data_IF_383199375638
#
_entry.id   IF_383199375638
#
_cell.length_a   1.000
_cell.length_b   1.000
_cell.length_c   1.000
_cell.angle_alpha   90.00
_cell.angle_beta   90.00
_cell.angle_gamma   90.00
#
_symmetry.space_group_name_H-M   'P 1'
#
loop_
_entity.id
_entity.type
_entity.pdbx_description
1 polymer ?
#
# COMPACT_ATOMS: atom_id res chain seq x y z
N UNK A 1 17.15 -9.36 -4.63
CA UNK A 1 17.42 -8.16 -3.46
C UNK A 1 16.59 -9.00 -2.45
N UNK A 2 16.76 -8.76 -1.06
CA UNK A 2 15.88 -8.94 -0.09
C UNK A 2 15.05 -7.85 -0.03
N UNK A 3 13.98 -7.57 0.73
CA UNK A 3 13.81 -6.25 1.14
C UNK A 3 14.53 -5.26 1.89
N UNK A 4 15.60 -5.27 2.32
CA UNK A 4 16.89 -4.44 2.90
C UNK A 4 17.52 -4.16 1.59
N UNK A 5 17.78 -4.89 0.97
CA UNK A 5 18.53 -4.53 -0.25
C UNK A 5 17.76 -3.90 -1.36
N UNK A 6 16.40 -3.61 -1.64
CA UNK A 6 15.84 -3.53 -2.98
C UNK A 6 15.73 -2.06 -3.10
N UNK A 7 16.46 -1.37 -2.21
CA UNK A 7 15.90 0.43 -1.58
C UNK A 7 17.90 0.75 -2.11
N UNK A 8 18.42 0.58 -1.46
CA UNK A 8 20.21 1.17 -2.35
C UNK A 8 20.30 0.53 -3.70
N UNK A 9 19.53 -0.34 -4.17
CA UNK A 9 19.22 -0.57 -5.64
C UNK A 9 18.42 0.37 -6.32
N UNK A 10 17.31 0.85 -5.81
CA UNK A 10 16.63 2.08 -6.54
C UNK A 10 17.34 3.06 -7.16
N UNK A 11 18.45 3.44 -5.91
CA UNK A 11 19.35 4.66 -6.12
C UNK A 11 20.64 4.42 -6.70
N UNK A 12 20.83 3.29 -7.25
CA UNK A 12 21.58 3.12 -8.17
C UNK A 12 21.18 3.34 -9.95
N UNK A 13 20.05 3.74 -10.11
CA UNK A 13 19.31 4.26 -11.18
C UNK A 13 19.50 3.19 -12.67
N UNK A 14 19.03 1.63 -11.88
CA UNK A 14 19.11 0.17 -12.42
C UNK A 14 17.70 0.02 -12.78
N UNK A 15 16.72 0.36 -12.73
CA UNK A 15 15.07 0.03 -12.56
C UNK A 15 14.24 1.74 -13.11
N UNK A 16 13.98 1.26 -14.38
CA UNK A 16 13.27 2.13 -15.07
C UNK A 16 11.87 2.40 -15.00
N UNK A 17 11.27 1.58 -14.11
CA UNK A 17 9.44 1.34 -13.25
C UNK A 17 9.71 0.92 -12.14
N UNK A 18 9.33 1.46 -11.22
CA UNK A 18 8.82 0.81 -9.95
C UNK A 18 7.30 0.85 -9.70
N UNK A 19 6.20 0.17 -9.41
CA UNK A 19 4.92 -0.39 -9.10
C UNK A 19 4.66 -0.29 -7.58
N UNK A 20 5.51 -0.51 -6.82
CA UNK A 20 4.97 -0.92 -5.68
C UNK A 20 6.15 0.51 -4.72
N UNK A 21 5.79 1.05 -3.78
CA UNK A 21 6.60 1.85 -2.80
C UNK A 21 6.68 2.23 -1.44
N UNK A 22 7.46 2.19 -0.74
CA UNK A 22 7.69 2.48 0.39
C UNK A 22 8.37 3.32 1.09
N UNK A 23 7.12 4.45 1.57
CA UNK A 23 6.80 5.87 1.22
C UNK A 23 8.25 6.41 2.63
N UNK A 24 8.87 5.40 3.64
CA UNK A 24 10.20 5.09 4.52
C UNK A 24 11.35 5.71 3.84
N UNK A 25 11.24 5.30 2.29
CA UNK A 25 12.46 5.38 1.91
C UNK A 25 12.48 6.31 1.07
N UNK A 26 11.68 7.30 0.57
CA UNK A 26 11.79 8.36 -0.49
C UNK A 26 12.16 9.21 -0.14
N UNK A 27 12.93 9.58 0.93
CA UNK A 27 14.11 10.45 1.57
C UNK A 27 15.09 10.03 0.62
N UNK A 28 15.68 8.89 0.68
CA UNK A 28 16.54 8.30 0.38
C UNK A 28 17.09 8.63 -1.44
N UNK A 29 15.85 8.50 -1.84
CA UNK A 29 15.67 8.67 -3.74
C UNK A 29 15.63 10.06 -3.63
N UNK A 30 15.74 10.94 -2.75
CA UNK A 30 15.99 12.48 -3.23
C UNK A 30 17.21 13.53 -2.55
N UNK A 31 18.11 12.50 -2.01
CA UNK A 31 19.67 12.07 -1.40
C UNK A 31 20.44 12.96 -3.09
N UNK A 32 21.14 14.08 -2.68
CA UNK A 32 22.29 14.16 -3.75
C UNK A 32 23.34 13.46 -4.52
N UNK A 33 23.58 13.68 -5.65
CA UNK A 33 24.39 13.00 -6.40
C UNK A 33 25.40 12.93 -5.53
N UNK A 34 26.50 13.54 -4.85
CA UNK A 34 27.38 13.66 -3.73
C UNK A 34 27.45 12.03 -2.61
N UNK A 35 25.85 12.18 -2.43
CA UNK A 35 26.16 11.03 -0.84
C UNK A 35 26.23 9.44 -2.10
N UNK A 36 26.15 9.35 -3.35
CA UNK A 36 25.71 8.21 -3.86
C UNK A 36 24.43 8.35 -4.88
N UNK A 37 23.78 8.55 -4.85
CA UNK A 37 23.00 8.84 -5.00
C UNK A 37 22.63 8.96 -6.65
N UNK A 38 22.34 8.04 -7.93
CA UNK A 38 22.05 7.94 -9.05
C UNK A 38 20.99 8.59 -9.86
N UNK A 39 19.52 8.49 -9.16
CA UNK A 39 18.45 8.73 -9.58
C UNK A 39 18.01 10.43 -9.23
N UNK A 40 19.18 11.55 -8.94
CA UNK A 40 19.10 12.83 -8.92
C UNK A 40 20.02 13.32 -9.52
N UNK A 41 20.09 14.24 -10.53
CA UNK A 41 20.98 15.06 -11.17
C UNK A 41 22.41 15.75 -10.87
N UNK A 42 23.09 16.72 -10.81
CA UNK A 42 24.07 17.46 -10.64
C UNK A 42 23.09 18.84 -9.95
N UNK A 43 22.24 19.12 -10.35
CA UNK A 43 21.58 20.28 -9.66
C UNK A 43 20.52 19.98 -8.46
N UNK A 44 20.41 18.85 -8.26
CA UNK A 44 19.68 17.77 -7.08
C UNK A 44 17.98 17.54 -7.53
N UNK A 45 17.88 17.56 -8.98
CA UNK A 45 16.48 17.60 -9.62
C UNK A 45 16.34 15.85 -9.31
N UNK A 46 15.42 14.88 -9.13
CA UNK A 46 15.03 13.77 -9.43
C UNK A 46 14.68 13.36 -10.79
N UNK A 47 15.55 12.34 -11.25
CA UNK A 47 15.85 11.76 -12.52
C UNK A 47 14.78 10.72 -12.77
N UNK A 48 13.58 10.89 -12.12
CA UNK A 48 12.19 10.25 -12.00
C UNK A 48 10.84 10.87 -11.68
N UNK A 49 10.06 10.30 -11.81
CA UNK A 49 8.35 10.65 -11.44
C UNK A 49 8.04 9.57 -10.72
N UNK A 50 6.84 10.24 -9.90
CA UNK A 50 5.70 9.47 -9.47
C UNK A 50 4.37 9.53 -10.71
N UNK A 51 3.90 9.00 -10.81
CA UNK A 51 2.86 8.65 -11.37
C UNK A 51 1.71 7.28 -11.06
N UNK A 52 0.39 7.57 -11.89
CA UNK A 52 -0.55 7.04 -11.81
C UNK A 52 -0.17 5.49 -11.42
N UNK A 53 -0.75 4.35 -10.33
CA UNK A 53 0.01 3.17 -10.91
C UNK A 53 -0.72 2.60 -12.12
N UNK A 54 0.07 1.40 -12.85
CA UNK A 54 -0.28 0.96 -13.86
C UNK A 54 -1.46 -0.04 -14.02
N UNK A 55 -2.34 -0.06 -14.60
CA UNK A 55 -3.60 -1.25 -14.35
C UNK A 55 -3.42 -2.75 -14.89
N UNK A 56 -3.45 -3.41 -14.44
CA UNK A 56 -3.60 -4.90 -15.08
C UNK A 56 -4.64 -5.78 -15.73
N UNK A 57 -4.71 -6.54 -16.11
CA UNK A 57 -5.77 -7.26 -17.38
C UNK A 57 -7.61 -7.35 -16.69
N UNK A 58 -7.54 -7.39 -15.73
CA UNK A 58 -8.63 -7.31 -14.56
C UNK A 58 -8.79 -6.09 -14.04
N UNK A 59 -8.46 -5.17 -14.46
CA UNK A 59 -9.16 -3.38 -13.91
C UNK A 59 -9.74 -2.73 -14.42
N UNK A 60 -10.61 -2.55 -14.01
CA UNK A 60 -11.81 -1.69 -14.78
C UNK A 60 -12.04 -0.82 -13.98
N UNK A 61 -12.52 0.49 -14.56
CA UNK A 61 -12.87 1.93 -14.28
C UNK A 61 -13.87 1.57 -12.59
N UNK A 62 -13.09 2.72 -11.69
CA UNK A 62 -14.25 2.52 -10.45
C UNK A 62 -13.34 1.75 -9.34
N UNK A 63 -12.10 0.28 -9.86
CA UNK A 63 -11.72 0.14 -9.46
C UNK A 63 -10.44 0.41 -8.39
N UNK A 64 -10.36 0.42 -7.04
CA UNK A 64 -9.06 0.28 -6.43
C UNK A 64 -7.92 -0.26 -7.02
N UNK A 65 -7.49 1.03 -7.14
CA UNK A 65 -5.35 0.61 -7.60
C UNK A 65 -4.49 0.30 -7.07
N UNK A 66 -4.95 -0.11 -5.86
CA UNK A 66 -3.86 -1.22 -4.44
C UNK A 66 -4.64 -0.03 -2.89
N UNK A 67 -3.75 -0.48 -2.23
CA UNK A 67 -3.45 -0.39 -0.58
C UNK A 67 -2.60 0.52 -0.18
N UNK A 68 -3.08 1.57 0.52
CA UNK A 68 -1.98 2.33 1.53
C UNK A 68 -1.96 1.94 2.68
N UNK A 69 -0.68 1.81 3.56
CA UNK A 69 -0.42 1.79 5.05
C UNK A 69 -0.39 3.07 5.16
N UNK A 70 -1.73 3.15 6.46
CA UNK A 70 -1.47 3.99 7.30
C UNK A 70 -1.34 4.04 8.89
N UNK A 71 -0.01 4.50 9.29
CA UNK A 71 0.67 4.42 10.25
C UNK A 71 -0.10 5.15 11.36
N UNK A 72 -0.67 4.44 12.56
CA UNK A 72 -1.66 4.87 13.40
C UNK A 72 -0.65 4.54 14.99
N UNK A 73 -1.42 5.31 15.91
CA UNK A 73 -1.21 5.71 17.12
C UNK A 73 -2.26 4.43 17.99
N UNK A 74 -1.29 3.58 18.82
CA UNK A 74 -2.51 2.36 19.66
C UNK A 74 -1.88 2.28 20.76
N UNK A 75 -2.98 2.89 21.63
CA UNK A 75 -3.31 2.76 22.80
C UNK A 75 -3.79 1.86 23.40
N UNK A 76 -3.70 0.80 24.22
CA UNK A 76 -4.16 -1.02 24.29
C UNK A 76 -5.20 -0.29 25.55
N UNK A 77 -6.20 -0.99 25.41
CA UNK A 77 -7.53 -1.11 26.47
C UNK A 77 -6.75 -0.96 27.78
N UNK A 78 -5.95 -2.10 28.28
CA UNK A 78 -5.34 -2.85 29.36
C UNK A 78 -4.12 -1.27 30.00
N UNK A 79 -3.79 -0.28 28.72
CA UNK A 79 -2.42 0.90 29.68
C UNK A 79 -3.61 1.35 30.71
N UNK A 80 -3.18 1.80 31.97
CA UNK A 80 -3.65 2.57 33.35
C UNK A 80 -4.10 3.71 32.76
N UNK A 81 -4.89 4.72 32.99
CA UNK A 81 -5.66 5.91 32.22
C UNK A 81 -4.54 7.01 31.86
N UNK A 82 -3.86 7.03 33.10
CA UNK A 82 -2.85 8.14 33.30
C UNK A 82 -1.88 7.97 32.64
N UNK A 83 -1.44 6.85 32.36
CA UNK A 83 -0.24 6.55 31.10
C UNK A 83 -1.16 6.84 29.97
N UNK A 84 -2.30 6.61 29.58
CA UNK A 84 -3.06 6.18 28.27
C UNK A 84 -3.25 7.62 27.98
N UNK A 85 -3.25 8.64 28.56
CA UNK A 85 -3.70 10.14 28.52
C UNK A 85 -2.37 10.67 28.01
N UNK A 86 -1.10 9.95 29.21
CA UNK A 86 0.42 10.93 28.64
C UNK A 86 0.56 10.11 26.97
N UNK A 87 0.04 9.02 26.79
CA UNK A 87 0.98 8.48 25.54
C UNK A 87 -0.06 9.32 24.09
N UNK A 88 -1.30 9.95 24.57
CA UNK A 88 -2.38 10.30 23.88
C UNK A 88 -1.66 11.74 23.50
N UNK A 89 -1.32 12.44 24.92
CA UNK A 89 -1.17 13.76 24.66
C UNK A 89 0.55 13.83 23.64
N UNK A 90 1.17 12.89 23.83
CA UNK A 90 2.49 12.72 23.22
C UNK A 90 2.25 12.62 21.73
N UNK A 91 1.22 11.57 21.08
CA UNK A 91 0.97 11.33 19.89
C UNK A 91 0.30 12.49 19.42
N UNK A 92 -0.24 13.35 19.93
CA UNK A 92 -1.15 15.05 19.87
C UNK A 92 0.27 15.56 19.54
N UNK A 93 1.63 15.45 20.20
CA UNK A 93 2.37 16.70 19.74
C UNK A 93 3.38 15.99 18.44
N UNK A 94 3.87 14.74 18.33
CA UNK A 94 4.33 14.05 17.42
C UNK A 94 3.57 14.32 15.94
N UNK A 95 2.09 14.47 16.02
CA UNK A 95 1.30 14.98 14.89
C UNK A 95 1.05 16.28 14.85
N UNK A 96 1.47 17.01 15.68
CA UNK A 96 1.01 18.55 15.94
C UNK A 96 1.55 18.94 14.72
N UNK A 97 0.97 20.38 13.82
CA UNK A 97 1.43 20.77 12.50
C UNK A 97 3.14 21.18 12.63
N UNK A 98 3.66 21.61 13.45
CA UNK A 98 4.74 22.14 13.06
C UNK A 98 6.14 21.00 13.48
N UNK A 99 5.56 20.24 13.96
CA UNK A 99 6.26 18.93 14.59
C UNK A 99 6.43 18.11 12.83
N UNK A 100 5.03 17.69 13.00
CA UNK A 100 4.55 17.18 11.51
C UNK A 100 5.62 17.87 10.36
N UNK A 101 5.37 19.08 9.67
CA UNK A 101 6.15 19.73 8.51
C UNK A 101 7.03 19.31 9.07
N UNK A 102 8.28 19.54 10.57
CA UNK A 102 9.40 19.12 10.13
C UNK A 102 10.21 17.82 10.03
N UNK A 103 9.59 16.76 10.48
CA UNK A 103 9.22 15.33 9.87
C UNK A 103 9.46 15.37 8.72
N UNK A 104 8.18 15.64 7.85
CA UNK A 104 8.00 15.40 6.64
C UNK A 104 8.90 16.54 5.96
N UNK A 105 10.21 17.05 6.07
CA UNK A 105 10.65 17.49 5.41
C UNK A 105 11.87 16.65 5.46
N UNK A 106 12.16 16.12 6.76
CA UNK A 106 13.45 14.53 6.76
C UNK A 106 12.73 13.47 6.00
N UNK A 107 11.32 12.73 6.48
CA UNK A 107 11.18 11.41 5.90
C UNK A 107 10.00 11.52 4.72
N UNK A 108 10.02 12.94 4.33
CA UNK A 108 8.74 12.60 3.34
C UNK A 108 7.68 12.08 3.15
N UNK A 109 6.78 11.55 4.51
CA UNK A 109 5.98 10.93 5.37
C UNK A 109 5.12 12.16 5.96
N UNK A 110 4.13 12.15 5.39
CA UNK A 110 3.07 13.11 5.88
C UNK A 110 1.53 12.65 6.63
N UNK A 111 1.99 13.08 7.95
CA UNK A 111 0.36 13.06 8.58
C UNK A 111 -0.46 14.15 8.46
N UNK A 112 -0.24 14.94 8.07
CA UNK A 112 -1.94 16.07 7.77
C UNK A 112 -1.83 16.97 6.47
N UNK A 113 -3.14 16.95 6.16
CA UNK A 113 -3.66 17.47 4.82
C UNK A 113 -2.63 18.72 4.92
N UNK A 114 -2.60 19.89 6.21
CA UNK A 114 -2.44 21.21 6.35
C UNK A 114 -0.76 21.04 6.10
N UNK A 115 0.31 20.06 6.19
CA UNK A 115 1.45 19.84 6.15
C UNK A 115 1.92 19.47 4.79
N UNK A 116 0.90 18.77 4.17
CA UNK A 116 1.25 18.73 2.60
C UNK A 116 1.04 19.85 1.43
N UNK A 117 0.21 20.81 2.18
CA UNK A 117 -0.33 22.20 2.04
C UNK A 117 0.68 23.75 2.11
N UNK A 118 1.33 22.89 3.68
CA UNK A 118 2.48 24.25 3.97
C UNK A 118 3.09 24.43 2.58
N UNK A 119 3.30 25.92 2.55
CA UNK A 119 4.38 26.81 1.37
C UNK A 119 5.64 26.40 0.59
N UNK A 120 6.34 25.83 1.91
CA UNK A 120 7.55 25.10 2.11
C UNK A 120 7.84 23.88 1.24
N UNK A 121 6.34 23.15 1.32
CA UNK A 121 6.30 22.03 0.18
C UNK A 121 6.02 22.77 -1.04
N UNK A 122 5.54 23.76 -1.15
CA UNK A 122 5.04 23.98 -2.91
C UNK A 122 6.61 24.31 -3.13
N UNK A 123 7.51 25.46 -2.78
CA UNK A 123 8.59 25.58 -3.21
C UNK A 123 9.70 24.47 -3.13
N UNK A 124 9.30 23.27 -2.40
CA UNK A 124 10.66 22.17 -2.23
C UNK A 124 9.88 21.39 -3.69
N UNK A 125 8.40 21.21 -4.08
CA UNK A 125 7.83 20.52 -4.74
C UNK A 125 8.93 20.24 -6.57
N UNK A 126 9.42 20.55 -7.00
CA UNK A 126 10.35 20.39 -7.66
C UNK A 126 11.83 19.52 -7.98
N UNK A 127 12.01 19.32 -6.26
CA UNK A 127 12.54 18.56 -6.26
C UNK A 127 12.43 16.75 -5.64
N UNK A 128 11.33 17.31 -5.59
CA UNK A 128 10.28 15.81 -5.28
C UNK A 128 9.60 15.09 -6.07
N UNK A 129 9.62 14.73 -7.53
CA UNK A 129 9.51 14.26 -8.51
C UNK A 129 8.12 13.95 -8.66
N UNK A 130 7.59 15.02 -8.46
CA UNK A 130 5.73 14.31 -8.52
C UNK A 130 4.95 13.98 -7.23
N UNK A 131 5.74 13.85 -5.99
CA UNK A 131 5.37 13.63 -4.71
C UNK A 131 4.19 14.55 -3.95
N UNK A 132 3.93 15.61 -4.35
CA UNK A 132 3.84 16.67 -3.33
C UNK A 132 2.43 16.95 -4.40
N UNK A 133 2.36 16.64 -5.62
CA UNK A 133 1.40 17.10 -6.85
C UNK A 133 0.29 16.08 -6.27
N UNK A 134 1.32 14.55 -6.22
CA UNK A 134 0.42 13.10 -6.18
C UNK A 134 -0.70 13.18 -5.50
N UNK A 135 0.19 13.85 -4.08
CA UNK A 135 -0.85 13.83 -2.55
C UNK A 135 -1.47 15.10 -2.34
N UNK A 136 -1.37 15.84 -3.41
CA UNK A 136 -2.67 17.25 -3.61
C UNK A 136 -3.19 16.63 -4.18
N UNK A 137 -3.24 15.47 -5.36
CA UNK A 137 -4.31 15.11 -6.39
C UNK A 137 -5.72 14.27 -5.69
N UNK A 138 -6.13 14.34 -6.94
CA UNK A 138 -7.34 13.07 -6.30
C UNK A 138 -6.91 12.03 -6.09
N UNK A 139 -6.04 11.38 -6.95
CA UNK A 139 -5.49 10.26 -6.69
C UNK A 139 -5.09 9.82 -5.62
N UNK A 140 -4.28 10.14 -4.63
CA UNK A 140 -3.92 9.56 -3.58
C UNK A 140 -5.22 8.87 -3.09
N UNK A 141 -6.77 9.11 -2.82
CA UNK A 141 -7.59 8.27 -2.63
C UNK A 141 -7.96 6.66 -3.43
N UNK A 142 -8.21 6.90 -4.61
CA UNK A 142 -7.90 5.73 -5.57
C UNK A 142 -7.23 4.39 -4.84
N UNK A 143 -6.21 4.62 -3.96
CA UNK A 143 -5.83 3.41 -2.54
C UNK A 143 -7.19 3.07 -1.81
N UNK A 144 -6.89 1.83 -1.30
CA UNK A 144 -8.05 1.94 -0.09
C UNK A 144 -7.24 1.73 1.25
N UNK A 145 -6.90 1.90 2.13
CA UNK A 145 -6.45 1.76 3.29
C UNK A 145 -6.19 0.57 3.66
N UNK A 146 -5.26 -0.22 4.16
CA UNK A 146 -4.99 -1.26 5.18
C UNK A 146 -6.36 -1.06 6.14
N UNK A 147 -7.53 -1.54 5.99
CA UNK A 147 -8.54 -1.65 6.52
C UNK A 147 -9.12 -2.42 7.73
N UNK A 148 -9.93 -2.90 8.32
CA UNK A 148 -10.06 -3.75 9.07
C UNK A 148 -10.84 -4.96 8.33
N UNK A 149 -11.43 -4.77 6.93
CA UNK A 149 -11.98 -5.85 6.54
C UNK A 149 -11.25 -7.77 6.05
N UNK A 150 -10.24 -7.21 6.66
CA UNK A 150 -9.60 -8.75 6.61
C UNK A 150 -9.79 -9.29 8.07
N UNK A 151 -10.11 -10.37 8.33
CA UNK A 151 -11.09 -10.40 9.68
C UNK A 151 -9.81 -10.78 10.90
N UNK A 152 -8.92 -11.39 10.64
CA UNK A 152 -7.17 -11.50 11.15
C UNK A 152 -5.98 -11.52 10.39
N UNK A 153 -5.66 -10.12 9.97
CA UNK A 153 -4.80 -9.56 8.77
C UNK A 153 -3.28 -10.60 9.43
N UNK A 154 -3.16 -10.77 10.79
CA UNK A 154 -1.60 -10.92 10.78
C UNK A 154 -1.60 -12.29 10.71
N UNK A 155 -2.73 -13.31 10.57
CA UNK A 155 -2.62 -14.86 10.18
C UNK A 155 -3.08 -14.88 9.20
N UNK A 156 -3.85 -13.95 8.35
CA UNK A 156 -4.09 -14.31 7.02
C UNK A 156 -3.07 -13.96 6.02
N UNK A 157 -2.02 -12.65 6.43
CA UNK A 157 -1.42 -12.33 5.74
C UNK A 157 0.49 -13.04 5.50
N UNK A 158 0.34 -14.31 6.70
CA UNK A 158 1.43 -15.22 6.89
C UNK A 158 1.49 -16.15 5.75
N UNK A 159 0.11 -16.81 5.47
CA UNK A 159 -0.40 -17.79 4.42
C UNK A 159 -0.17 -17.29 3.44
N UNK A 160 -0.10 -15.85 3.02
CA UNK A 160 0.08 -15.10 1.72
C UNK A 160 1.45 -14.99 1.63
N UNK A 161 2.03 -14.62 2.50
CA UNK A 161 3.69 -14.72 2.03
C UNK A 161 4.30 -16.22 1.75
N UNK A 162 3.72 -17.13 2.72
CA UNK A 162 4.28 -18.49 2.08
C UNK A 162 3.97 -19.00 0.49
N UNK A 163 2.71 -18.62 0.50
CA UNK A 163 2.02 -18.86 -0.44
C UNK A 163 3.20 -18.45 -2.35
N UNK A 164 3.04 -17.14 -1.68
CA UNK A 164 3.47 -16.31 -3.03
C UNK A 164 5.06 -16.76 -3.05
N UNK A 165 5.65 -17.06 -1.70
CA UNK A 165 6.76 -17.45 -2.08
C UNK A 165 7.19 -19.03 -2.99
N UNK A 166 6.74 -19.75 -2.81
CA UNK A 166 6.13 -21.24 -3.46
C UNK A 166 5.87 -20.69 -4.85
N UNK A 167 5.38 -19.67 -5.41
CA UNK A 167 5.16 -19.63 -6.59
C UNK A 167 6.53 -18.61 -7.29
N UNK A 168 6.78 -18.04 -6.72
CA UNK A 168 8.12 -17.38 -7.02
C UNK A 168 9.24 -18.14 -7.38
N UNK A 169 9.42 -18.67 -6.32
CA UNK A 169 10.56 -20.24 -6.91
C UNK A 169 9.88 -21.03 -7.71
N UNK A 170 9.06 -20.95 -8.45
CA UNK A 170 8.94 -22.15 -9.16
C UNK A 170 8.27 -23.68 -8.78
N UNK A 171 8.07 -23.59 -7.45
CA UNK A 171 7.50 -24.84 -6.49
C UNK A 171 6.09 -25.66 -7.02
N UNK A 172 5.68 -24.04 -7.39
CA UNK A 172 3.97 -24.13 -7.82
C UNK A 172 3.78 -23.37 -9.05
N UNK A 173 2.57 -23.47 -9.67
CA UNK A 173 1.72 -22.60 -10.38
C UNK A 173 1.43 -21.91 -10.00
N UNK A 174 1.05 -20.71 -10.04
CA UNK A 174 0.29 -19.67 -9.51
C UNK A 174 -1.18 -20.18 -9.36
N UNK A 175 -2.03 -20.97 -10.41
CA UNK A 175 -3.43 -21.75 -10.02
C UNK A 175 -2.78 -22.45 -8.60
N UNK A 176 -2.20 -23.12 -8.31
CA UNK A 176 -1.87 -24.37 -7.61
C UNK A 176 -1.79 -23.34 -6.01
N UNK A 177 -0.83 -22.61 -6.34
CA UNK A 177 -0.68 -21.48 -4.87
C UNK A 177 -2.04 -20.80 -4.33
N UNK A 178 -2.76 -20.55 -5.61
CA UNK A 178 -3.63 -19.73 -5.22
C UNK A 178 -5.28 -20.69 -4.64
N UNK A 179 -5.16 -21.85 -5.24
CA UNK A 179 -5.78 -23.12 -4.92
C UNK A 179 -5.38 -23.47 -3.28
N UNK A 180 -3.99 -23.63 -2.61
CA UNK A 180 -3.48 -23.78 -1.56
C UNK A 180 -3.60 -22.41 -0.43
N UNK A 181 -3.33 -21.24 -1.07
CA UNK A 181 -3.97 -20.07 -0.04
C UNK A 181 -5.24 -20.07 0.27
N UNK A 182 -6.32 -20.16 -0.49
CA UNK A 182 -7.97 -20.71 -0.57
C UNK A 182 -7.98 -21.64 0.88
N UNK A 183 -7.42 -22.88 0.68
CA UNK A 183 -7.72 -23.74 1.23
C UNK A 183 -7.30 -23.78 2.90
N UNK A 184 -6.05 -22.71 2.98
CA UNK A 184 -5.50 -22.76 4.67
C UNK A 184 -6.01 -21.61 4.65
N UNK A 185 -6.14 -20.40 3.94
CA UNK A 185 -7.03 -19.62 4.49
C UNK A 185 -9.00 -19.96 5.05
N UNK A 186 -9.27 -21.01 4.83
CA UNK A 186 -10.34 -21.48 5.02
C UNK A 186 -10.36 -21.90 5.96
N UNK A 187 -9.34 -23.15 6.12
CA UNK A 187 -9.22 -23.61 7.46
C UNK A 187 -8.98 -22.86 8.82
N UNK A 188 -8.13 -21.84 8.53
CA UNK A 188 -7.62 -20.64 9.23
C UNK A 188 -8.97 -20.17 9.60
N UNK A 189 -10.09 -19.27 8.82
CA UNK A 189 -11.05 -19.09 9.37
C UNK A 189 -12.04 -19.89 9.94
N UNK A 190 -12.16 -21.17 9.59
CA UNK A 190 -12.86 -21.93 10.35
C UNK A 190 -13.51 -22.23 11.54
N UNK A 191 -11.69 -21.85 12.45
CA UNK A 191 -11.10 -22.36 13.51
C UNK A 191 -11.33 -20.67 14.15
N UNK A 192 -11.34 -19.87 13.39
CA UNK A 192 -12.09 -18.50 14.18
C UNK A 192 -13.26 -18.41 14.21
N UNK A 193 -14.25 -18.83 13.24
CA UNK A 193 -15.51 -19.15 13.41
C UNK A 193 -16.01 -19.70 14.31
N UNK A 194 -15.56 -21.28 14.78
CA UNK A 194 -15.36 -21.87 15.87
C UNK A 194 -15.20 -20.60 17.18
N UNK A 195 -14.27 -20.57 17.33
CA UNK A 195 -13.68 -19.89 18.21
C UNK A 195 -14.37 -18.40 18.96
N UNK A 196 -14.73 -18.38 17.73
CA UNK A 196 -16.28 -16.91 17.52
C UNK A 196 -17.71 -17.30 18.34
N UNK A 197 -18.21 -18.08 17.68
CA UNK A 197 -19.43 -19.00 18.16
C UNK A 197 -19.40 -19.65 19.49
N UNK A 198 -18.23 -19.71 19.82
CA UNK A 198 -18.28 -20.65 21.17
C UNK A 198 -17.71 -19.98 22.85
N UNK A 199 -17.11 -18.76 22.13
CA UNK A 199 -16.89 -18.03 23.30
C UNK A 199 -16.84 -16.20 22.88
N UNK A 200 -17.32 -15.88 22.00
CA UNK A 200 -17.03 -14.68 21.41
C UNK A 200 -15.85 -13.86 21.48
N UNK A 201 -14.29 -14.75 21.00
CA UNK A 201 -13.31 -14.22 20.81
C UNK A 201 -13.23 -12.66 20.03
N UNK A 202 -14.06 -12.67 18.58
CA UNK A 202 -14.33 -11.66 17.91
C UNK A 202 -14.99 -10.70 18.24
N UNK A 203 -15.93 -10.88 19.01
CA UNK A 203 -16.71 -9.83 19.96
C UNK A 203 -18.41 -10.79 18.51
N UNK A 204 -18.32 -11.41 17.95
CA UNK A 204 -19.58 -11.75 17.31
C UNK A 204 -19.03 -11.48 15.90
N UNK A 205 -18.15 -10.87 15.69
CA UNK A 205 -17.42 -10.47 14.56
C UNK A 205 -16.29 -11.16 13.96
N UNK A 206 -16.20 -12.66 13.81
CA UNK A 206 -15.49 -13.33 13.55
C UNK A 206 -16.47 -13.78 11.91
N UNK A 207 -15.34 -14.27 11.42
CA UNK A 207 -15.72 -14.98 9.55
C UNK A 207 -16.61 -16.02 9.77
N UNK A 208 -17.50 -15.73 8.89
CA UNK A 208 -18.62 -17.05 8.86
C UNK A 208 -18.23 -17.66 7.58
N UNK A 209 -17.90 -18.99 7.34
CA UNK A 209 -17.60 -20.10 6.31
C UNK A 209 -18.99 -19.56 5.47
N UNK A 210 -19.00 -19.36 4.13
CA UNK A 210 -20.00 -20.23 2.91
C UNK A 210 -19.94 -21.83 2.99
N UNK A 211 -20.91 -22.17 2.90
CA UNK A 211 -21.22 -24.18 2.09
C UNK A 211 -20.03 -23.79 0.98
N UNK A 212 -19.57 -24.97 1.10
CA UNK A 212 -18.69 -25.11 -0.77
C UNK A 212 -19.66 -25.34 -1.32
N UNK A 213 -19.57 -24.81 -2.90
CA UNK A 213 -20.05 -24.40 -3.91
C UNK A 213 -19.07 -24.68 -5.20
N UNK A 214 -19.60 -24.53 -6.23
CA UNK A 214 -19.19 -24.94 -7.34
C UNK A 214 -18.15 -22.88 -7.74
N UNK A 215 -17.55 -23.67 -8.37
CA UNK A 215 -16.78 -21.65 -8.54
C UNK A 215 -17.64 -21.03 -9.51
N UNK A 216 -18.63 -21.54 -10.45
CA UNK A 216 -19.89 -20.96 -11.25
C UNK A 216 -21.12 -20.31 -10.72
N UNK A 217 -20.85 -20.67 -9.84
CA UNK A 217 -22.62 -20.29 -8.35
C UNK A 217 -21.29 -18.97 -7.97
N UNK A 218 -20.49 -18.56 -7.71
CA UNK A 218 -19.02 -17.64 -7.26
C UNK A 218 -19.29 -16.97 -8.60
N UNK A 219 -19.03 -17.05 -9.41
CA UNK A 219 -18.73 -16.67 -10.44
C UNK A 219 -19.71 -15.56 -11.10
N UNK A 220 -21.22 -16.02 -11.11
CA UNK A 220 -22.31 -15.67 -11.36
C UNK A 220 -23.11 -14.91 -10.01
N UNK A 221 -22.35 -14.57 -9.33
CA UNK A 221 -23.32 -13.72 -8.14
C UNK A 221 -22.84 -12.27 -8.53
N UNK A 222 -23.72 -11.20 -8.13
CA UNK A 222 -23.44 -9.84 -8.68
C UNK A 222 -22.09 -9.42 -7.76
N UNK A 223 -21.20 -8.79 -8.41
CA UNK A 223 -20.13 -8.20 -7.74
C UNK A 223 -18.89 -9.44 -7.55
N UNK A 224 -18.99 -10.62 -8.05
CA UNK A 224 -18.32 -11.93 -8.29
C UNK A 224 -16.83 -11.74 -8.24
N UNK A 225 -16.03 -12.31 -7.87
CA UNK A 225 -14.77 -12.58 -8.78
C UNK A 225 -14.34 -12.27 -10.57
N UNK A 226 -13.61 -11.92 -11.24
CA UNK A 226 -13.51 -11.81 -12.57
C UNK A 226 -13.20 -13.52 -12.80
N UNK A 227 -14.00 -14.13 -13.86
CA UNK A 227 -13.82 -15.46 -14.53
C UNK A 227 -12.33 -15.06 -14.82
N UNK A 228 -11.70 -16.22 -15.26
CA UNK A 228 -10.31 -16.25 -16.20
C UNK A 228 -10.51 -15.42 -17.57
N UNK A 229 -9.85 -14.83 -17.75
CA UNK A 229 -9.94 -13.76 -19.40
C UNK A 229 -9.11 -14.72 -20.44
N UNK A 230 -10.02 -14.82 -21.42
CA UNK A 230 -8.70 -15.45 -22.62
C UNK A 230 -7.52 -15.34 -22.68
N UNK A 231 -7.32 -13.41 -22.65
CA UNK A 231 -5.92 -12.82 -22.49
C UNK A 231 -5.65 -12.67 -21.41
N UNK A 232 -4.96 -12.52 -20.37
CA UNK A 232 -4.34 -12.30 -19.02
C UNK A 232 -2.92 -12.01 -19.43
N UNK A 233 -2.64 -11.58 -20.42
CA UNK A 233 -1.12 -11.22 -21.03
C UNK A 233 -1.24 -10.14 -21.93
N UNK A 234 -2.00 -8.76 -21.96
CA UNK A 234 -2.28 -8.36 -23.38
C UNK A 234 -0.69 -7.27 -23.05
N UNK A 235 -0.05 -7.08 -24.57
CA UNK A 235 0.34 -6.03 -24.59
C UNK A 235 0.43 -4.35 -23.77
N UNK A 236 1.75 -4.42 -23.20
CA UNK A 236 1.70 -2.71 -22.47
C UNK A 236 1.37 -1.85 -23.48
N UNK A 237 0.55 -0.67 -22.58
CA UNK A 237 0.53 0.61 -23.49
C UNK A 237 0.87 1.44 -22.88
N UNK A 238 1.29 2.52 -23.52
CA UNK A 238 2.45 3.37 -22.93
C UNK A 238 1.21 4.87 -22.99
N UNK A 239 1.32 5.91 -22.45
CA UNK A 239 0.25 7.32 -22.25
C UNK A 239 1.86 8.42 -21.94
N UNK A 240 1.49 9.38 -22.72
CA UNK A 240 2.15 10.70 -22.38
C UNK A 240 2.17 11.00 -20.84
N UNK A 241 3.37 11.18 -20.07
CA UNK A 241 3.34 11.96 -18.80
C UNK A 241 2.06 12.45 -18.50
N UNK A 242 2.23 14.09 -19.09
CA UNK A 242 1.36 15.21 -19.12
C UNK A 242 0.03 14.83 -19.46
N UNK A 243 -0.46 14.43 -20.15
CA UNK A 243 -1.74 13.75 -19.89
C UNK A 243 -2.55 13.23 -18.98
N UNK A 244 -1.18 11.73 -18.35
CA UNK A 244 -1.35 11.02 -17.17
C UNK A 244 -1.60 11.59 -16.22
N UNK A 245 -1.45 12.87 -15.81
CA UNK A 245 -1.01 13.40 -14.74
C UNK A 245 -2.03 14.91 -14.69
N UNK A 246 -2.59 15.23 -16.01
CA UNK A 246 -3.90 16.49 -16.47
C UNK A 246 -4.57 17.04 -15.34
N UNK A 247 -5.58 15.67 -14.66
CA UNK A 247 -6.14 15.86 -13.44
C UNK A 247 -5.15 16.42 -12.45
N UNK A 248 -4.34 16.05 -12.15
CA UNK A 248 -3.52 16.72 -10.83
C UNK A 248 -3.85 18.36 -11.17
N UNK A 249 -3.13 19.01 -12.00
CA UNK A 249 -3.24 20.06 -12.12
C UNK A 249 -4.33 21.10 -12.11
N UNK A 250 -5.76 20.50 -11.92
CA UNK A 250 -7.32 20.72 -11.91
C UNK A 250 -7.34 21.55 -10.22
N UNK A 251 -6.47 21.47 -9.60
CA UNK A 251 -6.48 21.63 -7.77
C UNK A 251 -5.68 22.58 -7.57
#
# INVERSE_FOLDING_TARGET
FDFYQSLPALSQGNVAQQIFWYTAFTADMVKPQSEGNNTVDADGNPLWRMAPSPHGPYWEEGQKVGYQDVGSWTILKSTPVDRAKAAWLYAQFAVSKTVDVKKSHVGLTFIRESTINDESFTERAPKLGGLIEFYRSPDRVRWSPTGINVPDYPKLAQIWWQQIGDVNSGAFTPQQAMDRLAAEMDTTMARMQAADEAANVYNGCGPRLNEERDPEYWLSQPGAPKPKLENEKPMGVTINYDELVARWAQN
#
